data_IF_287827953827
#
_entry.id   IF_287827953827
#
_cell.length_a   1.000
_cell.length_b   1.000
_cell.length_c   1.000
_cell.angle_alpha   90.00
_cell.angle_beta   90.00
_cell.angle_gamma   90.00
#
_symmetry.space_group_name_H-M   'P 1'
#
loop_
_entity.id
_entity.type
_entity.pdbx_description
1 polymer ?
#
# COMPACT_ATOMS: atom_id res chain seq x y z
N UNK A 1 -33.19 42.15 -36.04
CA UNK A 1 -33.35 41.08 -36.24
C UNK A 1 -31.76 40.61 -37.24
N UNK A 2 -31.41 39.46 -36.58
CA UNK A 2 -31.14 38.07 -35.50
C UNK A 2 -29.84 38.34 -34.85
N UNK A 3 -29.68 38.31 -33.58
CA UNK A 3 -28.74 38.01 -32.97
C UNK A 3 -28.24 37.17 -32.25
N UNK A 4 -29.11 35.91 -32.32
CA UNK A 4 -29.55 34.46 -31.57
C UNK A 4 -28.97 33.36 -32.66
N UNK A 5 -28.46 33.34 -33.39
CA UNK A 5 -27.93 32.03 -34.75
C UNK A 5 -25.73 32.12 -33.84
N UNK A 6 -25.67 32.85 -33.76
CA UNK A 6 -24.07 32.26 -32.66
C UNK A 6 -23.97 31.51 -31.32
N UNK A 7 -24.97 32.05 -30.46
CA UNK A 7 -25.48 31.73 -29.29
C UNK A 7 -26.28 29.89 -29.55
N UNK A 8 -27.02 29.82 -30.14
CA UNK A 8 -27.17 28.38 -30.33
C UNK A 8 -26.74 27.76 -30.91
N UNK A 9 -25.38 27.87 -32.35
CA UNK A 9 -24.62 27.25 -32.89
C UNK A 9 -23.69 27.10 -31.24
N UNK A 10 -23.25 27.92 -30.79
CA UNK A 10 -22.53 27.80 -29.62
C UNK A 10 -22.95 26.37 -28.57
N UNK A 11 -24.27 26.62 -28.64
CA UNK A 11 -24.96 25.65 -27.44
C UNK A 11 -24.72 24.55 -27.88
N UNK A 12 -25.56 24.05 -29.44
CA UNK A 12 -25.09 22.73 -30.03
C UNK A 12 -24.07 22.37 -30.15
N UNK A 13 -22.91 23.25 -30.19
CA UNK A 13 -21.69 22.39 -30.46
C UNK A 13 -20.81 21.89 -28.87
N UNK A 14 -21.58 23.10 -27.63
CA UNK A 14 -21.12 22.40 -26.40
C UNK A 14 -21.62 21.03 -25.95
N UNK A 15 -22.77 20.51 -26.55
CA UNK A 15 -24.03 19.40 -26.47
C UNK A 15 -22.77 18.34 -26.93
N UNK A 16 -22.58 18.45 -28.50
CA UNK A 16 -21.62 17.29 -29.24
C UNK A 16 -20.50 17.18 -27.99
N UNK A 17 -19.80 17.86 -27.47
CA UNK A 17 -18.76 17.71 -27.14
C UNK A 17 -19.21 17.00 -25.58
N UNK A 18 -20.13 17.30 -25.22
CA UNK A 18 -20.41 16.64 -23.45
C UNK A 18 -20.80 15.48 -23.99
N UNK A 19 -21.74 14.90 -25.07
CA UNK A 19 -21.70 13.61 -25.64
C UNK A 19 -20.36 12.84 -25.92
N UNK A 20 -19.43 13.45 -26.70
CA UNK A 20 -18.83 12.98 -26.65
C UNK A 20 -17.65 12.19 -25.36
N UNK A 21 -17.40 12.72 -24.42
CA UNK A 21 -17.11 13.08 -23.12
C UNK A 21 -17.60 11.34 -22.58
N UNK A 22 -19.34 11.55 -22.36
CA UNK A 22 -19.90 10.92 -22.31
C UNK A 22 -19.98 9.64 -22.77
N UNK A 23 -19.73 9.61 -23.88
CA UNK A 23 -19.66 8.23 -24.36
C UNK A 23 -18.27 7.26 -24.52
N UNK A 24 -16.89 8.29 -23.93
CA UNK A 24 -15.64 7.76 -23.42
C UNK A 24 -15.71 7.52 -21.80
N UNK A 25 -16.63 8.17 -21.38
CA UNK A 25 -16.52 7.72 -20.10
C UNK A 25 -17.37 5.94 -19.88
N UNK A 26 -18.29 6.15 -20.71
CA UNK A 26 -18.99 4.49 -20.42
C UNK A 26 -18.13 3.52 -21.20
N UNK A 27 -17.53 3.91 -22.46
CA UNK A 27 -16.34 3.16 -23.04
C UNK A 27 -15.28 2.90 -21.73
N UNK A 28 -14.61 3.64 -20.96
CA UNK A 28 -14.17 3.75 -20.16
C UNK A 28 -14.02 2.64 -18.57
N UNK A 29 -15.62 2.77 -18.41
CA UNK A 29 -16.27 1.94 -17.40
C UNK A 29 -16.12 1.04 -17.96
N UNK A 30 -16.57 0.46 -19.50
CA UNK A 30 -16.89 -1.09 -19.65
C UNK A 30 -15.48 -1.73 -19.90
N UNK A 31 -14.61 -1.20 -20.14
CA UNK A 31 -13.12 -1.76 -19.92
C UNK A 31 -13.00 -1.96 -18.36
N UNK A 32 -13.15 -1.02 -17.81
CA UNK A 32 -12.51 -1.41 -16.14
C UNK A 32 -13.74 -2.49 -16.14
N UNK A 33 -15.13 -2.87 -16.14
CA UNK A 33 -15.48 -4.46 -15.18
C UNK A 33 -15.27 -5.28 -16.33
N UNK A 34 -15.02 -5.32 -17.66
CA UNK A 34 -14.40 -6.64 -17.93
C UNK A 34 -13.02 -7.17 -17.52
N UNK A 35 -11.90 -5.88 -17.19
CA UNK A 35 -10.97 -6.15 -16.55
C UNK A 35 -11.46 -6.85 -15.13
N UNK A 36 -12.09 -6.80 -14.79
CA UNK A 36 -12.48 -7.07 -13.43
C UNK A 36 -13.19 -8.34 -13.47
N UNK A 37 -13.70 -8.40 -14.63
CA UNK A 37 -14.39 -10.32 -14.90
C UNK A 37 -13.41 -10.79 -15.20
N UNK A 38 -12.44 -10.71 -16.02
CA UNK A 38 -11.17 -11.47 -15.80
C UNK A 38 -10.32 -11.86 -14.91
N UNK A 39 -10.08 -10.73 -14.44
CA UNK A 39 -9.43 -10.96 -12.80
C UNK A 39 -10.40 -11.45 -11.67
N UNK A 40 -11.56 -11.41 -11.77
CA UNK A 40 -12.23 -12.60 -11.08
C UNK A 40 -12.57 -14.14 -11.45
N UNK A 41 -12.48 -14.39 -12.84
CA UNK A 41 -12.29 -15.63 -13.58
C UNK A 41 -11.04 -16.17 -13.04
N UNK A 42 -9.64 -15.36 -13.39
CA UNK A 42 -8.54 -16.00 -12.66
C UNK A 42 -8.27 -16.07 -11.64
N UNK A 43 -8.87 -15.80 -10.68
CA UNK A 43 -8.81 -15.78 -9.11
C UNK A 43 -9.59 -17.50 -8.87
N UNK A 44 -10.83 -17.29 -9.52
CA UNK A 44 -11.55 -18.75 -9.56
C UNK A 44 -10.76 -20.15 -9.90
N UNK A 45 -9.73 -19.48 -11.40
CA UNK A 45 -9.13 -20.61 -11.77
C UNK A 45 -7.97 -21.38 -10.59
N UNK A 46 -6.99 -20.02 -9.68
CA UNK A 46 -6.33 -20.35 -9.29
C UNK A 46 -6.57 -21.67 -8.08
N UNK A 47 -8.17 -20.95 -7.51
CA UNK A 47 -8.40 -21.50 -6.22
C UNK A 47 -8.47 -23.20 -6.43
N UNK A 48 -8.91 -22.98 -7.76
CA UNK A 48 -9.57 -24.30 -8.44
C UNK A 48 -8.76 -25.56 -8.05
N UNK A 49 -7.54 -24.87 -8.48
CA UNK A 49 -6.13 -25.93 -8.73
C UNK A 49 -5.27 -25.77 -7.59
N UNK A 50 -5.38 -25.02 -6.74
CA UNK A 50 -5.15 -24.98 -5.23
C UNK A 50 -5.75 -25.69 -4.30
N UNK A 51 -7.02 -25.94 -4.97
CA UNK A 51 -8.12 -27.21 -4.49
C UNK A 51 -7.48 -28.36 -4.84
N UNK A 52 -7.44 -28.88 -6.27
CA UNK A 52 -7.04 -30.01 -7.02
C UNK A 52 -5.36 -30.28 -5.74
N UNK A 53 -4.83 -29.29 -6.30
CA UNK A 53 -3.41 -30.19 -5.77
C UNK A 53 -3.58 -30.16 -3.82
N UNK A 54 -4.45 -29.75 -3.28
CA UNK A 54 -4.59 -30.42 -1.47
C UNK A 54 -5.53 -31.54 -1.70
N UNK A 55 -5.73 -31.84 -2.62
CA UNK A 55 -6.90 -33.60 -2.67
C UNK A 55 -5.37 -34.13 -2.94
N UNK A 56 -4.74 -33.70 -3.97
CA UNK A 56 -3.75 -34.48 -4.42
C UNK A 56 -2.85 -35.06 -3.32
N UNK A 57 -2.28 -34.12 -2.61
CA UNK A 57 -1.41 -33.96 -1.38
C UNK A 57 -2.35 -34.84 -0.31
N UNK A 58 -3.59 -34.68 -0.09
CA UNK A 58 -3.78 -35.71 0.51
C UNK A 58 -4.20 -37.01 0.66
N UNK A 59 -4.16 -37.67 -1.19
CA UNK A 59 -4.04 -38.95 -1.27
C UNK A 59 -3.23 -39.50 -1.20
N UNK A 60 -1.62 -38.72 -1.53
CA UNK A 60 -0.83 -39.18 -1.63
C UNK A 60 -0.37 -39.53 0.26
N UNK A 61 -1.02 -38.44 1.29
CA UNK A 61 -0.34 -38.97 2.60
C UNK A 61 -1.65 -39.83 2.73
N UNK A 62 -2.58 -40.30 2.76
CA UNK A 62 -3.67 -41.60 2.59
C UNK A 62 -2.39 -42.78 2.46
N UNK A 63 -1.76 -42.64 0.90
CA UNK A 63 -1.31 -43.95 0.86
C UNK A 63 0.29 -43.97 1.30
N UNK A 64 0.69 -43.20 1.50
CA UNK A 64 1.59 -43.32 3.21
C UNK A 64 1.17 -43.61 4.54
N UNK A 65 0.47 -43.17 4.67
CA UNK A 65 -0.31 -43.85 6.09
C UNK A 65 -0.83 -45.30 5.76
N UNK A 66 -1.24 -46.16 4.70
CA UNK A 66 -1.80 -47.29 4.13
C UNK A 66 0.03 -48.16 3.95
N UNK A 67 0.52 -47.57 3.55
CA UNK A 67 1.87 -48.31 3.41
C UNK A 67 2.66 -48.54 4.59
N UNK A 68 2.43 -47.22 5.90
CA UNK A 68 3.47 -47.49 7.07
C UNK A 68 2.59 -48.60 8.29
N UNK A 69 1.01 -48.47 7.78
CA UNK A 69 0.63 -49.27 8.69
C UNK A 69 0.79 -51.16 8.20
N UNK A 70 0.63 -51.37 7.05
CA UNK A 70 1.30 -52.58 6.25
C UNK A 70 2.63 -52.77 6.68
N UNK A 71 3.31 -51.84 6.50
CA UNK A 71 4.88 -52.13 7.09
C UNK A 71 4.90 -52.47 8.49
N UNK A 72 4.26 -52.26 9.27
CA UNK A 72 4.00 -51.98 10.73
C UNK A 72 3.06 -53.52 11.28
N UNK A 73 2.28 -53.98 10.21
CA UNK A 73 1.86 -55.33 10.47
C UNK A 73 3.20 -56.46 9.48
N UNK A 74 4.16 -56.43 9.18
CA UNK A 74 5.43 -57.32 8.46
C UNK A 74 4.79 -57.48 7.17
N UNK A 75 3.59 -57.02 6.33
CA UNK A 75 3.32 -56.58 5.17
C UNK A 75 4.46 -56.81 4.18
N UNK A 76 5.06 -57.49 3.14
CA UNK A 76 5.94 -56.79 2.12
C UNK A 76 5.27 -55.76 1.60
N UNK A 77 5.66 -54.75 1.19
CA UNK A 77 4.85 -53.57 0.65
C UNK A 77 6.06 -53.03 -0.82
N UNK A 78 4.60 -53.88 -1.62
CA UNK A 78 5.16 -53.68 -2.79
C UNK A 78 5.38 -52.18 -3.20
N UNK A 79 6.74 -51.97 -3.79
CA UNK A 79 7.47 -50.24 -3.81
C UNK A 79 6.48 -50.08 -5.86
N UNK A 80 5.59 -49.71 -5.80
CA UNK A 80 4.84 -49.58 -7.15
C UNK A 80 5.80 -48.21 -7.42
N UNK A 81 6.22 -48.50 -8.82
CA UNK A 81 7.34 -47.76 -10.08
C UNK A 81 7.07 -46.23 -9.99
N UNK A 82 5.69 -46.15 -9.26
CA UNK A 82 5.68 -44.61 -9.37
C UNK A 82 5.16 -43.79 -7.67
N UNK A 83 6.95 -44.11 -7.50
CA UNK A 83 6.76 -43.73 -5.79
C UNK A 83 7.51 -42.32 -6.26
N UNK A 84 6.44 -41.59 -5.64
CA UNK A 84 7.19 -40.49 -5.34
C UNK A 84 8.41 -40.09 -4.71
N UNK A 85 9.35 -40.98 -3.52
CA UNK A 85 10.28 -40.87 -3.39
C UNK A 85 11.28 -41.07 -4.06
N UNK A 86 11.31 -42.13 -4.72
CA UNK A 86 12.26 -41.93 -5.70
C UNK A 86 12.96 -40.86 -6.29
N UNK A 87 12.16 -39.39 -6.28
CA UNK A 87 12.48 -38.27 -6.83
C UNK A 87 13.40 -37.88 -6.05
N UNK A 88 13.63 -37.87 -4.98
CA UNK A 88 14.37 -37.05 -3.56
C UNK A 88 15.48 -37.58 -3.64
N UNK A 89 16.29 -38.98 -3.80
CA UNK A 89 17.32 -39.80 -3.51
C UNK A 89 18.02 -39.07 -4.28
N UNK A 90 18.43 -38.78 -5.20
CA UNK A 90 18.74 -38.36 -6.32
C UNK A 90 19.52 -37.17 -6.78
N UNK A 91 19.19 -36.12 -5.52
CA UNK A 91 19.81 -34.58 -5.34
C UNK A 91 20.67 -34.31 -4.00
N UNK A 92 20.60 -35.67 -3.71
CA UNK A 92 21.50 -34.92 -2.51
C UNK A 92 23.15 -34.85 -2.33
N UNK A 93 23.06 -35.28 -3.71
CA UNK A 93 24.61 -36.14 -3.93
C UNK A 93 25.47 -34.93 -4.30
N UNK A 94 25.04 -33.60 -5.21
CA UNK A 94 25.90 -33.09 -5.88
C UNK A 94 26.81 -31.51 -5.02
N UNK A 95 26.65 -31.16 -3.66
CA UNK A 95 27.51 -30.47 -3.23
C UNK A 95 28.48 -30.87 -1.97
N UNK A 96 29.17 -31.21 -2.34
CA UNK A 96 30.73 -31.43 -2.13
C UNK A 96 32.41 -30.62 -2.82
N UNK A 97 32.88 -30.00 -2.52
CA UNK A 97 34.08 -29.64 -3.24
C UNK A 97 33.89 -28.80 -3.79
N UNK A 98 34.49 -27.34 -3.93
CA UNK A 98 35.60 -27.05 -3.40
C UNK A 98 35.65 -25.51 -2.52
N UNK A 99 36.41 -25.99 -1.27
CA UNK A 99 37.11 -24.70 -0.95
C UNK A 99 38.75 -24.69 -0.71
N UNK A 100 39.19 -23.50 -0.27
CA UNK A 100 40.54 -23.30 -0.54
C UNK A 100 40.93 -21.61 -1.51
N UNK A 101 40.65 -20.69 -1.01
CA UNK A 101 41.89 -19.92 0.50
C UNK A 101 42.74 -18.23 -0.06
N UNK A 102 42.16 -17.52 0.44
CA UNK A 102 43.46 -16.10 0.59
C UNK A 102 42.87 -15.10 1.23
N UNK A 103 43.56 -15.22 2.38
CA UNK A 103 44.28 -13.91 3.10
C UNK A 103 43.86 -12.54 3.11
N UNK A 104 43.71 -11.73 3.58
CA UNK A 104 44.12 -10.48 4.53
C UNK A 104 43.94 -9.64 3.81
N UNK A 105 43.43 -8.41 4.99
CA UNK A 105 44.13 -7.04 5.57
C UNK A 105 42.69 -6.46 6.53
N UNK A 106 44.61 -6.41 7.82
CA UNK A 106 44.07 -5.70 9.00
C UNK A 106 44.18 -4.12 8.98
N UNK A 107 43.19 -3.18 9.40
CA UNK A 107 43.80 -2.16 9.32
C UNK A 107 42.85 -1.41 10.92
N UNK A 108 43.42 -1.04 12.29
CA UNK A 108 42.64 -0.16 13.26
C UNK A 108 42.55 1.00 13.03
N UNK A 109 41.49 1.62 13.86
CA UNK A 109 41.63 2.84 14.32
C UNK A 109 40.24 3.33 15.11
N UNK A 110 40.46 3.41 16.58
CA UNK A 110 39.76 3.84 17.68
C UNK A 110 39.54 5.69 17.23
N UNK A 111 37.98 5.27 17.62
CA UNK A 111 37.80 7.01 18.57
C UNK A 111 36.51 7.43 19.09
N UNK A 112 36.76 7.37 20.44
CA UNK A 112 36.04 7.84 21.31
C UNK A 112 35.09 9.11 20.94
N UNK A 113 33.73 9.05 21.77
CA UNK A 113 33.62 10.06 22.72
C UNK A 113 31.99 10.66 23.09
N UNK A 114 31.84 10.78 24.56
CA UNK A 114 30.48 10.90 24.93
C UNK A 114 29.92 12.34 24.89
N UNK A 115 28.46 12.56 25.09
CA UNK A 115 28.21 13.86 25.14
C UNK A 115 26.77 13.82 25.70
N UNK A 116 26.52 13.46 27.11
CA UNK A 116 25.40 13.71 28.24
C UNK A 116 24.64 15.17 27.64
N UNK A 117 23.23 15.35 27.47
CA UNK A 117 22.61 16.73 27.71
C UNK A 117 21.05 15.97 28.29
N UNK A 118 20.87 15.68 29.97
CA UNK A 118 19.79 16.07 30.78
C UNK A 118 18.99 17.36 30.24
N UNK A 119 17.89 17.04 30.17
CA UNK A 119 16.70 18.42 30.30
C UNK A 119 15.72 18.17 30.43
N UNK A 120 15.09 18.19 32.28
CA UNK A 120 14.22 17.85 32.46
C UNK A 120 12.62 18.72 32.47
N UNK A 121 11.45 18.08 32.50
CA UNK A 121 10.33 19.03 33.04
C UNK A 121 9.84 19.15 31.43
N UNK A 122 8.24 18.88 31.35
CA UNK A 122 7.39 19.14 32.49
C UNK A 122 6.14 18.12 31.97
N UNK A 123 6.14 17.49 33.25
CA UNK A 123 4.62 16.83 33.12
C UNK A 123 3.54 17.32 33.59
N UNK A 124 2.27 17.25 32.80
CA UNK A 124 0.74 18.06 33.05
C UNK A 124 -0.13 16.65 32.07
N UNK A 125 -0.36 15.57 32.75
CA UNK A 125 -1.39 14.97 32.24
C UNK A 125 -2.93 15.08 32.49
N UNK A 126 -3.24 15.33 31.21
CA UNK A 126 -4.47 15.50 30.62
C UNK A 126 -4.80 14.16 30.40
N UNK A 127 -5.78 12.97 30.66
CA UNK A 127 -6.24 12.05 30.84
C UNK A 127 -7.62 12.07 29.29
N UNK A 128 -6.71 12.47 28.15
CA UNK A 128 -8.28 11.79 26.93
C UNK A 128 -7.38 11.37 25.73
N UNK A 129 -5.75 11.09 25.81
CA UNK A 129 -5.06 10.71 24.30
C UNK A 129 -4.91 9.16 24.95
N UNK A 130 -5.47 8.39 23.55
CA UNK A 130 -5.68 6.89 23.39
C UNK A 130 -4.58 6.70 22.19
N UNK A 131 -3.53 6.28 22.86
CA UNK A 131 -1.93 6.10 22.01
C UNK A 131 -2.28 4.99 20.82
N UNK A 132 -2.62 6.02 19.45
CA UNK A 132 -2.02 5.22 18.32
C UNK A 132 -0.78 5.28 17.47
N UNK A 133 0.26 4.02 18.30
CA UNK A 133 1.42 4.54 17.29
C UNK A 133 1.45 3.77 16.30
N UNK A 134 1.33 4.36 15.13
CA UNK A 134 1.28 3.69 13.64
C UNK A 134 2.80 3.67 13.64
N UNK A 135 3.69 2.91 14.09
CA UNK A 135 5.17 2.76 14.36
C UNK A 135 5.20 1.75 12.59
N UNK A 136 5.56 1.93 11.83
CA UNK A 136 6.16 1.16 10.49
C UNK A 136 7.29 0.77 11.01
N UNK A 137 7.49 -0.05 11.58
CA UNK A 137 8.79 -1.29 11.76
C UNK A 137 8.35 -2.27 11.09
N UNK A 138 9.27 -2.30 10.34
CA UNK A 138 9.22 -3.48 9.53
C UNK A 138 9.80 -4.60 10.45
N UNK A 139 9.02 -5.51 10.88
CA UNK A 139 8.73 -6.89 11.58
C UNK A 139 8.09 -7.54 11.30
N UNK A 140 8.38 -8.93 10.43
CA UNK A 140 8.04 -10.20 9.49
C UNK A 140 8.33 -11.03 10.83
N UNK A 141 6.77 -10.97 11.18
CA UNK A 141 6.23 -12.30 12.69
C UNK A 141 4.74 -11.63 13.28
N UNK A 142 3.59 -12.80 12.31
CA UNK A 142 2.74 -13.13 12.67
C UNK A 142 1.74 -12.60 13.75
N UNK A 143 0.37 -11.81 13.11
CA UNK A 143 -0.35 -12.21 13.89
C UNK A 143 -1.97 -11.69 13.03
N UNK A 144 -2.97 -12.35 13.60
CA UNK A 144 -4.07 -12.92 12.42
C UNK A 144 -5.10 -11.87 12.54
N UNK A 145 -6.00 -11.44 11.59
CA UNK A 145 -7.74 -11.42 11.60
C UNK A 145 -7.68 -9.87 12.15
N UNK A 146 -8.04 -9.00 11.36
CA UNK A 146 -9.33 -8.03 10.47
C UNK A 146 -8.94 -7.57 9.62
N UNK A 147 -8.43 -8.05 8.41
CA UNK A 147 -8.57 -7.48 7.18
C UNK A 147 -9.46 -7.60 5.71
N UNK A 148 -10.61 -7.53 6.46
CA UNK A 148 -11.63 -7.21 5.83
C UNK A 148 -12.65 -5.85 5.73
N UNK A 149 -11.51 -4.74 5.39
CA UNK A 149 -12.54 -3.81 4.82
C UNK A 149 -11.29 -3.03 4.59
N UNK A 150 -12.36 -2.49 3.57
CA UNK A 150 -10.85 -1.29 2.98
C UNK A 150 -9.40 -2.00 1.71
N UNK A 151 -10.63 -2.82 0.60
CA UNK A 151 -9.87 -3.15 -0.93
C UNK A 151 -9.37 -2.46 -1.46
N UNK A 152 -10.25 -0.85 -0.94
CA UNK A 152 -9.57 0.17 -2.07
C UNK A 152 -8.76 1.16 -1.27
N UNK A 153 -7.76 1.28 -0.71
CA UNK A 153 -6.63 1.65 -0.02
C UNK A 153 -5.41 1.03 -0.98
N UNK A 154 -5.46 1.06 -2.08
CA UNK A 154 -3.94 0.83 -2.87
C UNK A 154 -2.93 1.56 -2.22
N UNK A 155 -1.76 0.91 -1.76
CA UNK A 155 -0.72 1.21 -0.94
C UNK A 155 -0.52 2.15 -1.34
N UNK A 156 -0.58 3.64 -0.99
CA UNK A 156 -0.21 4.70 -1.31
C UNK A 156 1.27 5.37 -0.83
N UNK A 157 1.88 5.29 -2.04
CA UNK A 157 3.29 5.65 -1.66
C UNK A 157 3.79 7.40 -1.56
N UNK A 158 4.63 7.51 -0.33
CA UNK A 158 4.29 8.85 -0.15
C UNK A 158 5.87 9.06 -1.16
N UNK A 159 5.96 10.64 -1.46
CA UNK A 159 7.16 11.08 -2.56
C UNK A 159 8.48 10.50 -1.49
N UNK A 160 8.61 11.00 0.23
CA UNK A 160 10.00 11.45 0.74
C UNK A 160 9.23 11.01 2.17
N UNK A 161 10.13 10.61 3.30
CA UNK A 161 9.44 11.14 4.93
C UNK A 161 8.92 12.41 5.02
N UNK A 162 10.26 13.54 4.06
CA UNK A 162 9.62 14.85 4.17
C UNK A 162 8.91 15.83 4.15
N UNK A 163 8.42 15.03 3.11
CA UNK A 163 6.95 15.31 2.24
C UNK A 163 5.46 14.27 2.23
N UNK A 164 5.61 14.10 3.33
CA UNK A 164 4.22 13.15 4.00
C UNK A 164 2.73 13.54 3.36
N UNK A 165 2.74 14.61 3.11
CA UNK A 165 1.37 15.08 2.59
C UNK A 165 1.38 14.97 0.67
N UNK A 166 2.22 14.49 0.15
CA UNK A 166 2.16 14.04 -1.14
C UNK A 166 2.53 12.92 -1.40
N UNK A 167 1.25 11.97 -2.19
CA UNK A 167 0.95 10.76 -2.57
C UNK A 167 1.03 10.78 -4.05
N UNK A 168 1.31 9.34 -4.35
CA UNK A 168 1.37 8.77 -5.13
C UNK A 168 -0.35 8.36 -5.42
N UNK A 169 -1.35 9.01 -6.39
CA UNK A 169 -2.94 8.28 -6.33
C UNK A 169 -3.24 8.54 -7.78
N UNK A 170 -3.42 7.33 -8.03
CA UNK A 170 -3.97 6.65 -9.76
C UNK A 170 -2.94 7.18 -10.46
N UNK A 171 -1.66 6.65 -10.29
CA UNK A 171 -0.09 7.05 -10.73
C UNK A 171 -0.09 8.25 -11.11
N UNK A 172 -0.61 9.33 -10.46
CA UNK A 172 -0.25 10.57 -10.15
C UNK A 172 0.30 11.09 -9.04
N UNK A 173 1.66 11.94 -8.57
CA UNK A 173 1.79 12.24 -7.65
C UNK A 173 1.01 14.12 -7.28
N UNK A 174 0.48 13.89 -6.32
CA UNK A 174 -0.74 14.84 -5.69
C UNK A 174 -0.23 15.58 -4.39
N UNK A 175 -0.37 16.64 -4.07
CA UNK A 175 -0.12 17.27 -2.87
C UNK A 175 -1.41 17.17 -2.17
N UNK A 176 -1.88 16.34 -0.94
CA UNK A 176 -3.58 16.31 -0.67
C UNK A 176 -3.42 17.53 0.57
N UNK A 177 -4.51 18.00 0.85
CA UNK A 177 -5.26 18.60 1.46
C UNK A 177 -6.20 18.58 1.84
N UNK A 178 -7.27 18.82 3.46
CA UNK A 178 -8.54 18.91 3.81
C UNK A 178 -9.09 19.62 2.85
N UNK A 179 -10.63 19.11 2.12
CA UNK A 179 -11.32 19.75 1.30
C UNK A 179 -11.74 20.96 1.80
N UNK A 180 -12.40 20.78 3.13
CA UNK A 180 -12.93 21.67 3.55
C UNK A 180 -12.59 22.95 4.63
N UNK A 181 -11.20 22.59 5.08
CA UNK A 181 -10.45 23.96 6.30
C UNK A 181 -9.34 23.73 5.43
N UNK A 182 -8.95 23.11 4.69
CA UNK A 182 -7.35 23.45 3.78
C UNK A 182 -6.27 23.05 4.50
N UNK A 183 -6.63 22.40 5.49
CA UNK A 183 -5.40 21.94 6.33
C UNK A 183 -4.88 21.20 5.65
N UNK A 184 -3.54 20.62 6.78
CA UNK A 184 -2.36 19.63 6.33
C UNK A 184 -1.80 18.93 7.12
N UNK A 185 -1.90 19.77 8.45
CA UNK A 185 -1.13 18.78 9.63
C UNK A 185 -1.90 19.50 10.68
N UNK A 186 -1.66 18.30 11.71
CA UNK A 186 -2.41 18.41 13.18
C UNK A 186 -1.37 19.36 13.97
N UNK A 187 -1.32 19.52 15.35
CA UNK A 187 -0.33 20.20 15.78
C UNK A 187 1.24 19.64 16.15
N UNK A 188 0.65 17.96 15.91
CA UNK A 188 2.05 16.63 16.26
C UNK A 188 2.94 17.11 15.06
N UNK A 189 2.59 17.56 13.89
CA UNK A 189 2.64 17.10 12.39
C UNK A 189 2.03 17.25 11.21
N UNK A 190 2.57 17.13 10.20
CA UNK A 190 1.58 16.85 8.84
C UNK A 190 0.86 15.51 8.98
N UNK A 191 0.14 15.50 8.11
CA UNK A 191 -0.71 14.38 8.45
C UNK A 191 0.06 13.35 7.00
N UNK A 192 0.24 11.92 8.06
CA UNK A 192 1.23 10.78 7.31
C UNK A 192 0.86 10.02 5.76
N UNK A 193 -0.59 9.89 5.90
CA UNK A 193 -1.17 9.39 5.05
C UNK A 193 -2.66 9.95 4.95
N UNK A 194 -3.28 8.95 4.03
CA UNK A 194 -4.86 9.45 3.94
C UNK A 194 -5.73 8.96 4.90
N UNK A 195 -5.51 8.22 5.87
CA UNK A 195 -5.97 7.99 6.91
C UNK A 195 -6.07 9.17 7.75
N UNK A 196 -4.66 9.79 7.86
CA UNK A 196 -4.98 10.97 9.25
C UNK A 196 -5.92 12.24 8.34
N UNK A 197 -5.73 12.26 7.54
CA UNK A 197 -6.68 13.14 6.43
C UNK A 197 -8.39 12.65 6.56
N UNK A 198 -8.74 11.44 6.41
CA UNK A 198 -9.80 10.78 6.76
C UNK A 198 -10.50 10.97 8.22
N UNK A 199 -9.39 10.81 9.22
CA UNK A 199 -9.69 11.09 11.11
C UNK A 199 -10.16 11.97 10.58
N UNK A 200 -9.31 13.15 10.80
CA UNK A 200 -9.63 14.70 10.71
C UNK A 200 -10.93 15.03 9.99
N UNK A 201 -11.37 14.83 8.87
CA UNK A 201 -12.61 15.37 8.67
C UNK A 201 -13.56 14.60 9.18
N UNK A 202 -13.66 13.18 9.22
CA UNK A 202 -14.53 12.81 10.13
C UNK A 202 -14.81 13.33 11.49
N UNK A 203 -13.66 13.98 12.22
CA UNK A 203 -13.87 14.74 13.60
C UNK A 203 -14.17 16.05 13.48
N UNK A 204 -13.63 16.55 12.39
CA UNK A 204 -13.65 18.15 12.44
C UNK A 204 -15.25 18.79 11.39
N UNK A 205 -15.31 17.28 10.35
CA UNK A 205 -16.60 18.07 9.33
C UNK A 205 -17.52 16.88 8.89
N UNK A 206 -18.47 16.42 10.82
CA UNK A 206 -19.29 15.15 10.85
C UNK A 206 -20.46 15.49 9.74
N UNK A 207 -20.61 16.77 9.54
CA UNK A 207 -21.83 16.70 8.53
C UNK A 207 -21.73 16.90 7.41
N UNK A 208 -20.33 16.68 6.76
CA UNK A 208 -19.95 16.51 5.58
C UNK A 208 -19.70 15.10 4.79
N UNK A 209 -20.66 14.58 4.04
CA UNK A 209 -20.24 13.00 3.93
C UNK A 209 -19.44 13.18 2.30
N UNK A 210 -19.10 12.39 1.89
CA UNK A 210 -18.18 11.76 0.64
C UNK A 210 -17.98 10.62 0.62
N UNK A 211 -17.32 10.21 -0.49
CA UNK A 211 -17.60 9.23 -1.10
C UNK A 211 -15.72 9.36 -1.69
N UNK A 212 -15.40 7.85 -1.37
CA UNK A 212 -13.59 7.76 -2.25
C UNK A 212 -12.91 8.73 -1.23
N UNK A 213 -11.90 9.90 -1.68
CA UNK A 213 -11.44 10.70 -1.32
C UNK A 213 -11.46 11.56 -1.62
N UNK A 214 -13.21 11.69 -1.26
CA UNK A 214 -14.09 13.27 -1.59
C UNK A 214 -13.47 14.18 -0.56
N UNK A 215 -13.01 13.81 0.76
CA UNK A 215 -12.94 14.91 2.08
C UNK A 215 -10.86 15.42 1.75
N UNK A 216 -10.30 15.02 0.41
CA UNK A 216 -9.41 15.84 0.35
C UNK A 216 -9.11 16.61 -0.68
N UNK A 217 -8.55 17.80 -0.73
CA UNK A 217 -8.81 18.76 -2.32
C UNK A 217 -6.96 18.11 -2.46
N UNK A 218 -6.86 17.69 -3.71
CA UNK A 218 -5.56 17.63 -4.48
C UNK A 218 -5.08 18.51 -5.78
N UNK A 219 -3.90 18.91 -5.15
CA UNK A 219 -2.67 19.47 -6.60
C UNK A 219 -2.20 18.21 -7.51
N UNK A 220 -2.09 18.60 -8.67
CA UNK A 220 -0.71 17.61 -9.16
C UNK A 220 0.61 18.54 -8.93
N UNK A 221 1.38 17.89 -8.56
CA UNK A 221 3.33 18.13 -8.30
C UNK A 221 3.78 17.89 -9.91
N UNK A 222 4.37 18.64 -10.38
CA UNK A 222 5.40 18.96 -11.37
C UNK A 222 6.13 17.45 -11.10
N UNK A 223 6.79 17.30 -12.21
CA UNK A 223 8.12 15.89 -12.11
C UNK A 223 9.10 16.41 -11.98
N UNK A 224 9.54 17.68 -12.02
CA UNK A 224 10.78 18.33 -11.50
C UNK A 224 10.74 18.66 -9.81
N UNK A 225 9.40 19.13 -9.25
CA UNK A 225 9.08 19.27 -7.64
C UNK A 225 9.00 17.43 -7.26
N UNK A 226 8.68 16.64 -8.20
CA UNK A 226 8.54 15.20 -7.31
C UNK A 226 10.17 14.62 -7.42
N UNK A 227 11.04 15.34 -8.49
CA UNK A 227 12.36 14.43 -8.24
C UNK A 227 13.32 15.51 -6.83
N UNK A 228 12.93 16.65 -7.11
CA UNK A 228 13.68 17.53 -6.12
C UNK A 228 13.14 16.70 -4.64
N UNK A 229 11.68 16.37 -4.42
CA UNK A 229 11.54 16.27 -2.89
C UNK A 229 11.68 14.43 -2.69
N UNK A 230 11.97 13.61 -3.69
CA UNK A 230 12.56 12.43 -3.87
C UNK A 230 13.90 12.37 -3.31
N UNK A 231 14.57 13.06 -3.70
CA UNK A 231 16.05 13.45 -3.40
C UNK A 231 16.44 14.32 -1.79
N UNK A 232 14.96 14.75 -1.02
CA UNK A 232 14.45 15.27 -0.11
C UNK A 232 14.80 16.59 0.01
N UNK A 233 15.42 17.01 -1.26
CA UNK A 233 14.70 18.64 -1.12
C UNK A 233 13.97 19.71 -1.63
N UNK A 234 13.05 20.59 -1.07
CA UNK A 234 11.93 21.50 -1.11
C UNK A 234 11.89 21.51 -2.44
N UNK A 235 10.60 21.75 -3.41
CA UNK A 235 10.08 22.02 -5.08
C UNK A 235 10.43 23.62 -5.15
N UNK A 236 10.70 23.56 -5.91
CA UNK A 236 11.36 24.84 -6.54
C UNK A 236 9.68 25.74 -7.03
N UNK A 237 9.03 24.98 -7.32
CA UNK A 237 7.28 26.11 -8.07
C UNK A 237 6.79 26.38 -6.81
N UNK A 238 6.06 25.12 -6.24
CA UNK A 238 5.10 25.39 -4.50
C UNK A 238 5.54 24.48 -4.07
N UNK A 239 6.29 25.49 -2.93
CA UNK A 239 6.37 25.17 -1.46
C UNK A 239 5.29 24.23 -0.76
N UNK A 240 5.69 23.17 -0.31
CA UNK A 240 4.81 22.82 0.81
C UNK A 240 4.82 23.55 1.85
N UNK A 241 3.95 24.09 2.66
CA UNK A 241 3.70 24.66 3.72
C UNK A 241 2.93 24.15 4.68
N UNK A 242 3.27 23.90 5.80
CA UNK A 242 2.32 23.45 6.83
C UNK A 242 1.20 24.52 7.07
N UNK A 243 0.23 23.87 6.82
CA UNK A 243 -1.36 24.76 6.87
C UNK A 243 -1.90 23.59 8.54
N UNK A 244 -2.06 24.66 9.40
CA UNK A 244 -2.85 24.19 10.58
C UNK A 244 -4.09 24.86 10.85
N UNK A 245 -5.38 24.38 11.39
CA UNK A 245 -6.21 25.40 12.01
C UNK A 245 -5.61 26.77 12.64
N UNK A 246 -6.71 27.57 12.07
CA UNK A 246 -6.44 28.87 13.23
C UNK A 246 -6.29 28.63 15.09
N UNK A 247 -5.36 29.00 15.68
CA UNK A 247 -5.47 28.67 16.63
C UNK A 247 -7.14 29.62 17.11
N UNK A 248 -7.37 28.74 18.09
CA UNK A 248 -8.42 29.60 18.36
C UNK A 248 -8.23 30.94 19.59
N UNK A 249 -7.79 31.55 19.87
CA UNK A 249 -7.55 32.94 20.67
C UNK A 249 -8.65 32.77 21.33
N UNK A 250 -8.70 31.92 22.98
CA UNK A 250 -9.97 31.92 23.75
C UNK A 250 -10.25 33.56 24.28
N UNK A 251 -11.97 33.71 24.06
CA UNK A 251 -12.11 34.62 24.68
C UNK A 251 -12.70 34.63 26.37
#
# INVERSE_FOLDING_TARGET
MAPNWQEFSANVHKLEIFTGILQEEDRMLRIGIEENYIACRLLEQEAGDKKLKREDVGTKLANIEKKKAALMRGESVNVDEDDPLLGLETRRMSTSRTNDDEAGNESASQNDEATQSEKEASVFSDPDDEEFDASCGDNDGARRKHARRDSHTAVLQNVHKNFPTVLLIDDVWVETTCAECGINASRRGFFKAVSGFRYHHNRKHPDVVYDGFGFCKRRVVSEADVQNMKSGREPDEVPIVRKTAPKKIGH
#
